data_IF_253613592801
#
_entry.id   IF_253613592801
#
_cell.length_a   1.000
_cell.length_b   1.000
_cell.length_c   1.000
_cell.angle_alpha   90.00
_cell.angle_beta   90.00
_cell.angle_gamma   90.00
#
_symmetry.space_group_name_H-M   'P 1'
#
loop_
_entity.id
_entity.type
_entity.pdbx_description
1 polymer ?
#
# COMPACT_ATOMS: atom_id res chain seq x y z
N UNK A 1 -7.05 -1.69 31.23
CA UNK A 1 -5.92 -2.35 32.03
C UNK A 1 -5.65 -3.71 31.28
N UNK A 2 -5.31 -3.83 30.12
CA UNK A 2 -5.51 -5.56 29.23
C UNK A 2 -3.93 -6.06 29.83
N UNK A 3 -4.05 -6.76 30.50
CA UNK A 3 -2.71 -7.66 30.63
C UNK A 3 -2.55 -8.47 28.82
N UNK A 4 -1.64 -8.26 28.49
CA UNK A 4 -1.05 -8.53 27.38
C UNK A 4 -0.46 -10.47 28.22
N UNK A 5 -0.99 -11.26 27.55
CA UNK A 5 -0.56 -13.18 27.24
C UNK A 5 0.58 -12.93 26.73
N UNK A 6 1.70 -13.31 27.39
CA UNK A 6 3.00 -13.67 26.77
C UNK A 6 2.69 -15.15 25.78
N UNK A 7 2.49 -15.03 24.47
CA UNK A 7 2.57 -16.13 23.82
C UNK A 7 3.78 -16.62 23.75
N UNK A 8 5.23 -16.54 24.27
CA UNK A 8 6.67 -16.50 23.94
C UNK A 8 6.80 -17.95 24.78
N UNK A 9 6.85 -19.21 24.54
CA UNK A 9 6.89 -20.15 25.35
C UNK A 9 7.70 -21.06 24.46
N UNK A 10 9.07 -20.94 24.53
CA UNK A 10 10.27 -21.70 23.31
C UNK A 10 11.65 -20.95 23.24
N UNK A 11 12.53 -20.92 24.26
CA UNK A 11 14.16 -21.54 24.29
C UNK A 11 15.00 -20.41 23.23
N UNK A 12 14.42 -18.97 22.57
CA UNK A 12 14.95 -17.58 22.49
C UNK A 12 15.01 -16.59 22.99
N UNK A 13 15.59 -16.13 23.75
CA UNK A 13 15.76 -15.27 24.57
C UNK A 13 15.47 -13.83 23.83
N UNK A 14 14.33 -13.03 23.31
CA UNK A 14 13.94 -11.84 22.83
C UNK A 14 14.77 -10.49 23.26
N UNK A 15 15.48 -9.88 22.25
CA UNK A 15 16.27 -9.18 22.56
C UNK A 15 15.67 -8.10 23.60
N UNK A 16 16.38 -7.88 24.23
CA UNK A 16 16.13 -6.68 25.56
C UNK A 16 15.72 -5.35 24.38
N UNK A 17 16.17 -5.09 23.19
CA UNK A 17 16.07 -3.80 22.91
C UNK A 17 15.51 -4.19 21.44
N UNK A 18 14.32 -3.48 21.81
CA UNK A 18 13.15 -3.57 21.07
C UNK A 18 13.44 -3.21 19.54
N UNK A 19 14.25 -2.12 19.58
CA UNK A 19 14.84 -1.29 18.46
C UNK A 19 16.50 -1.87 17.86
N UNK A 20 16.68 -2.62 17.12
CA UNK A 20 17.94 -3.31 16.88
C UNK A 20 17.81 -4.15 15.80
N UNK A 21 19.09 -4.34 15.54
CA UNK A 21 19.19 -5.31 14.39
C UNK A 21 19.22 -6.93 15.15
N UNK A 22 18.75 -6.91 16.15
CA UNK A 22 19.03 -8.09 16.94
C UNK A 22 17.82 -8.54 16.74
N UNK A 23 16.86 -7.39 16.92
CA UNK A 23 15.56 -8.25 17.68
C UNK A 23 15.14 -8.33 16.16
N UNK A 24 15.66 -7.40 14.52
CA UNK A 24 14.98 -8.03 13.31
C UNK A 24 15.61 -9.60 13.32
N UNK A 25 16.77 -9.68 12.78
CA UNK A 25 17.18 -11.32 13.25
C UNK A 25 16.10 -12.38 14.12
N UNK A 26 15.51 -11.63 15.04
CA UNK A 26 14.72 -13.04 15.59
C UNK A 26 13.42 -12.87 15.12
N UNK A 27 12.75 -11.61 14.79
CA UNK A 27 11.39 -12.09 13.87
C UNK A 27 11.36 -12.42 12.66
N UNK A 28 12.24 -12.09 11.57
CA UNK A 28 12.61 -13.07 10.79
C UNK A 28 12.63 -14.71 11.20
N UNK A 29 13.00 -14.85 11.90
CA UNK A 29 13.28 -16.56 12.88
C UNK A 29 11.74 -16.82 13.16
N UNK A 30 10.96 -15.72 13.64
CA UNK A 30 9.36 -16.24 13.59
C UNK A 30 8.80 -16.08 12.85
N UNK A 31 9.12 -15.75 11.31
CA UNK A 31 8.62 -15.25 10.27
C UNK A 31 8.72 -16.81 9.46
N UNK A 32 10.18 -17.21 9.28
CA UNK A 32 10.63 -18.50 9.11
C UNK A 32 10.12 -19.97 9.28
N UNK A 33 9.55 -19.96 10.87
CA UNK A 33 8.86 -20.95 11.47
C UNK A 33 7.49 -20.75 11.16
N UNK A 34 7.02 -19.75 10.78
CA UNK A 34 5.51 -20.03 10.41
C UNK A 34 4.84 -19.52 9.19
N UNK A 35 5.51 -20.03 8.17
CA UNK A 35 5.02 -20.11 6.68
C UNK A 35 3.95 -20.25 6.69
N UNK A 36 2.99 -21.16 7.43
CA UNK A 36 1.58 -20.97 7.02
C UNK A 36 0.57 -20.14 8.12
N UNK A 37 -0.03 -20.00 7.78
CA UNK A 37 -0.75 -18.54 8.34
C UNK A 37 -2.12 -19.74 8.84
N UNK A 38 -2.59 -19.31 9.82
CA UNK A 38 -3.75 -20.31 10.65
C UNK A 38 -4.62 -19.53 11.61
N UNK A 39 -5.55 -19.61 12.37
CA UNK A 39 -6.11 -18.85 13.13
C UNK A 39 -5.37 -18.64 14.54
N UNK A 40 -4.04 -19.84 14.54
CA UNK A 40 -3.48 -19.45 15.99
C UNK A 40 -2.68 -18.82 15.93
N UNK A 41 -1.67 -18.49 15.16
CA UNK A 41 -0.98 -17.53 14.61
C UNK A 41 -0.40 -16.41 13.79
N UNK A 42 -1.77 -16.52 13.17
CA UNK A 42 -2.26 -15.10 12.90
C UNK A 42 -2.08 -13.40 13.23
N UNK A 43 -2.49 -13.53 14.26
CA UNK A 43 -1.66 -12.23 15.17
C UNK A 43 -0.66 -12.08 15.71
N UNK A 44 0.83 -13.22 16.12
CA UNK A 44 1.22 -12.97 16.07
C UNK A 44 2.38 -12.92 14.82
N UNK A 45 1.90 -13.35 13.59
CA UNK A 45 2.26 -12.83 12.18
C UNK A 45 2.26 -11.17 12.32
N UNK A 46 1.22 -11.31 12.69
CA UNK A 46 0.94 -9.57 12.09
C UNK A 46 1.80 -8.33 12.82
N UNK A 47 1.47 -9.19 14.36
CA UNK A 47 2.47 -8.50 15.68
C UNK A 47 4.20 -7.98 15.02
N UNK A 48 4.54 -9.51 14.61
CA UNK A 48 6.05 -9.49 13.87
C UNK A 48 6.25 -8.36 12.80
N UNK A 49 5.27 -8.90 12.03
CA UNK A 49 5.18 -7.73 10.83
C UNK A 49 5.46 -6.06 11.23
N UNK A 50 4.45 -5.68 12.46
CA UNK A 50 4.76 -4.58 12.86
C UNK A 50 5.90 -3.93 13.25
N UNK A 51 6.00 -4.97 14.41
CA UNK A 51 7.37 -4.72 14.75
C UNK A 51 8.60 -4.44 13.65
N UNK A 52 8.83 -5.13 13.03
CA UNK A 52 9.82 -5.16 12.20
C UNK A 52 9.54 -4.06 11.46
N UNK A 53 8.17 -3.33 10.41
CA UNK A 53 7.99 -1.84 10.72
C UNK A 53 8.60 -1.08 11.05
N UNK A 54 8.35 -0.69 12.50
CA UNK A 54 8.68 -0.03 13.25
C UNK A 54 10.36 -0.24 13.80
N UNK A 55 11.07 -1.07 13.39
CA UNK A 55 12.51 -1.15 13.61
C UNK A 55 12.63 -0.87 12.09
N UNK A 56 12.47 -0.96 10.95
CA UNK A 56 12.87 -0.39 9.74
C UNK A 56 12.47 1.56 9.65
N UNK A 57 11.46 2.02 10.46
CA UNK A 57 11.47 3.14 10.28
C UNK A 57 12.56 3.76 11.41
N UNK A 58 13.12 2.81 12.87
CA UNK A 58 14.03 3.58 13.67
C UNK A 58 15.41 3.61 12.78
N UNK A 59 15.23 2.30 12.17
CA UNK A 59 16.80 2.18 11.74
C UNK A 59 16.81 3.08 10.22
N UNK A 60 15.97 3.43 9.89
CA UNK A 60 16.08 4.87 8.42
C UNK A 60 16.83 6.03 8.97
N UNK A 61 16.95 6.12 10.62
CA UNK A 61 17.23 7.42 11.22
C UNK A 61 18.23 7.39 12.15
N UNK A 62 18.86 5.77 12.34
CA UNK A 62 20.19 5.26 13.37
C UNK A 62 20.70 4.27 13.18
N UNK A 63 20.54 3.63 12.08
CA UNK A 63 21.18 2.48 11.84
C UNK A 63 21.01 1.84 10.68
N UNK A 64 21.40 1.94 9.51
CA UNK A 64 21.67 1.09 7.84
C UNK A 64 21.70 -0.32 7.58
N UNK A 65 22.60 -1.24 9.01
CA UNK A 65 22.23 -2.54 8.43
C UNK A 65 20.80 -2.91 8.75
N UNK A 66 20.01 -2.38 9.09
CA UNK A 66 18.70 -3.09 9.26
C UNK A 66 18.42 -2.91 8.25
N UNK A 67 18.19 -2.10 7.19
CA UNK A 67 17.53 -2.28 5.77
C UNK A 67 18.42 -3.74 5.01
N UNK A 68 19.95 -3.15 5.07
CA UNK A 68 21.13 -4.42 4.70
C UNK A 68 20.16 -5.93 4.76
N UNK A 69 19.91 -6.07 5.83
CA UNK A 69 19.46 -7.14 6.75
C UNK A 69 17.95 -7.51 6.33
N UNK A 70 17.22 -6.21 5.96
CA UNK A 70 15.90 -6.45 5.55
C UNK A 70 16.00 -6.44 3.93
N UNK A 71 16.68 -6.64 3.27
CA UNK A 71 16.87 -6.75 1.67
C UNK A 71 17.27 -8.32 1.75
N UNK A 72 18.55 -8.57 2.45
CA UNK A 72 19.21 -9.61 2.29
C UNK A 72 18.10 -10.99 2.37
N UNK A 73 17.36 -10.54 3.44
CA UNK A 73 16.61 -11.87 3.69
C UNK A 73 14.76 -11.31 2.50
N UNK A 74 14.80 -10.89 1.78
CA UNK A 74 13.88 -10.27 1.16
C UNK A 74 12.02 -10.37 1.78
N UNK A 75 12.37 -9.53 3.02
CA UNK A 75 11.56 -9.34 4.20
C UNK A 75 10.19 -9.12 4.03
N UNK A 76 10.21 -8.25 2.84
CA UNK A 76 9.19 -7.33 2.21
C UNK A 76 8.03 -8.56 1.16
N UNK A 77 8.71 -9.55 1.35
CA UNK A 77 7.52 -10.80 0.67
C UNK A 77 6.94 -11.36 1.69
N UNK A 78 6.97 -11.69 2.98
CA UNK A 78 6.07 -11.89 3.30
C UNK A 78 4.85 -11.57 3.67
N UNK A 79 4.86 -9.74 3.73
CA UNK A 79 3.37 -9.59 3.69
C UNK A 79 2.62 -10.04 2.41
N UNK A 80 3.40 -10.13 1.19
CA UNK A 80 2.52 -10.14 0.11
C UNK A 80 2.15 -11.90 0.12
N UNK A 81 3.16 -12.81 0.60
CA UNK A 81 2.99 -14.59 1.05
C UNK A 81 1.74 -14.48 2.19
N UNK A 82 1.73 -13.36 2.55
CA UNK A 82 0.78 -13.79 3.87
C UNK A 82 -1.00 -13.65 3.35
N UNK A 83 -0.75 -12.20 3.01
CA UNK A 83 -2.22 -11.89 2.57
C UNK A 83 -2.50 -12.86 1.26
N UNK A 84 -1.92 -13.40 0.31
CA UNK A 84 -2.44 -14.39 -0.61
C UNK A 84 -3.12 -15.95 0.06
N UNK A 85 -2.87 -16.23 1.08
CA UNK A 85 -2.96 -17.37 1.88
C UNK A 85 -4.26 -17.28 2.16
N UNK A 86 -5.13 -18.10 2.37
CA UNK A 86 -6.98 -18.03 2.53
C UNK A 86 -6.75 -17.50 4.30
N UNK A 87 -6.22 -18.30 4.77
CA UNK A 87 -6.21 -17.72 6.08
C UNK A 87 -6.06 -16.12 6.46
N UNK A 88 -4.80 -15.84 6.18
CA UNK A 88 -4.01 -14.89 5.82
C UNK A 88 -5.18 -13.26 4.82
N UNK A 89 -5.44 -14.01 4.07
CA UNK A 89 -6.98 -13.13 3.05
C UNK A 89 -7.58 -12.80 3.79
N UNK A 90 -8.10 -12.59 5.03
CA UNK A 90 -8.87 -12.29 5.82
C UNK A 90 -8.94 -11.21 5.83
N UNK A 91 -10.22 -10.25 6.03
CA UNK A 91 -10.44 -9.01 6.28
C UNK A 91 -9.15 -8.46 7.55
N UNK A 92 -9.49 -8.49 8.27
CA UNK A 92 -8.47 -8.11 9.19
C UNK A 92 -7.16 -8.27 9.34
N UNK A 93 -6.77 -9.67 8.78
CA UNK A 93 -5.16 -9.87 8.27
C UNK A 93 -4.49 -8.49 7.39
N UNK A 94 -5.35 -9.06 6.50
CA UNK A 94 -5.34 -7.00 5.21
C UNK A 94 -5.39 -6.23 5.80
N UNK A 95 -6.86 -5.44 6.38
CA UNK A 95 -6.33 -4.29 7.07
C UNK A 95 -5.21 -3.74 8.11
N UNK A 96 -4.70 -4.73 8.62
CA UNK A 96 -3.48 -5.01 9.61
C UNK A 96 -2.25 -4.91 8.74
N UNK A 97 -2.16 -5.57 7.89
CA UNK A 97 -0.82 -5.56 6.48
C UNK A 97 -0.68 -4.24 6.05
N UNK A 98 -1.90 -3.65 5.67
CA UNK A 98 -2.29 -2.45 4.79
C UNK A 98 -1.90 -1.81 5.63
N UNK A 99 -2.26 -1.30 7.02
CA UNK A 99 -2.22 -0.15 7.65
C UNK A 99 -0.30 -0.32 8.27
N UNK A 100 0.42 -1.51 8.47
CA UNK A 100 1.42 -1.60 8.60
C UNK A 100 2.31 -0.87 7.44
N UNK A 101 2.07 -1.43 6.21
CA UNK A 101 2.80 -0.64 5.53
C UNK A 101 2.46 0.88 4.99
N UNK A 102 1.18 1.18 5.35
CA UNK A 102 1.04 2.71 5.27
C UNK A 102 2.04 3.77 6.25
N UNK A 103 1.71 2.97 7.49
CA UNK A 103 2.70 3.60 8.82
C UNK A 103 4.47 3.69 7.95
N UNK A 104 4.69 2.30 7.93
CA UNK A 104 5.88 2.11 7.08
C UNK A 104 6.42 3.17 6.19
N UNK A 105 5.43 3.26 4.96
CA UNK A 105 5.89 4.15 4.05
C UNK A 105 5.33 5.69 4.53
N UNK A 106 5.10 6.44 5.12
CA UNK A 106 4.29 7.41 5.56
C UNK A 106 6.13 7.91 6.18
N UNK A 107 6.43 7.33 6.94
CA UNK A 107 7.47 7.09 8.48
C UNK A 107 8.99 7.61 7.58
N UNK A 108 9.18 6.48 6.07
CA UNK A 108 10.50 6.28 5.64
C UNK A 108 10.99 8.21 5.39
N UNK A 109 11.59 8.51 6.01
CA UNK A 109 12.40 9.88 5.35
C UNK A 109 13.75 9.77 4.60
N UNK A 110 14.71 8.80 4.46
CA UNK A 110 15.37 9.04 3.74
C UNK A 110 15.20 8.16 2.41
N UNK A 111 15.98 8.96 1.27
CA UNK A 111 15.90 8.09 -0.12
C UNK A 111 15.96 7.45 -0.30
N UNK A 112 17.63 6.38 0.08
CA UNK A 112 18.17 5.41 -0.05
C UNK A 112 17.17 4.22 0.82
N UNK A 113 16.66 4.41 1.92
CA UNK A 113 16.01 3.58 2.52
C UNK A 113 14.75 3.41 1.35
N UNK A 114 14.05 4.31 1.20
CA UNK A 114 13.26 3.73 0.19
C UNK A 114 12.88 3.69 -1.24
N UNK A 115 13.99 3.84 -1.36
CA UNK A 115 15.03 2.92 -2.96
C UNK A 115 14.66 1.71 -2.48
N UNK A 116 15.23 0.98 -1.40
CA UNK A 116 15.48 -0.06 -1.44
C UNK A 116 14.21 -0.81 -0.65
N UNK A 117 13.33 -0.23 -0.34
CA UNK A 117 11.84 -0.76 -0.42
C UNK A 117 11.17 -0.76 -1.64
N UNK A 118 11.38 -0.23 -3.13
CA UNK A 118 10.53 0.02 -4.09
C UNK A 118 11.51 -1.06 -5.27
N UNK A 119 13.00 -0.77 -4.69
CA UNK A 119 13.73 -1.60 -5.71
C UNK A 119 13.45 -3.31 -6.25
N UNK A 120 12.59 -3.80 -5.27
CA UNK A 120 12.11 -5.88 -5.70
C UNK A 120 11.25 -5.96 -6.61
N UNK A 121 10.19 -4.67 -6.75
CA UNK A 121 9.20 -4.79 -7.75
C UNK A 121 7.95 -5.46 -6.59
N UNK A 122 7.97 -5.41 -5.07
CA UNK A 122 6.98 -6.04 -4.04
C UNK A 122 5.66 -5.49 -4.28
N UNK A 123 6.11 -4.17 -3.83
CA UNK A 123 5.14 -3.25 -3.90
C UNK A 123 4.40 -3.28 -5.02
N UNK A 124 4.62 -3.20 -6.28
CA UNK A 124 4.04 -3.30 -7.09
C UNK A 124 3.11 -4.59 -7.27
N UNK A 125 3.73 -5.62 -6.98
CA UNK A 125 2.71 -6.68 -6.40
C UNK A 125 1.89 -6.97 -5.36
N UNK A 126 2.07 -6.24 -4.35
CA UNK A 126 0.99 -5.68 -3.72
C UNK A 126 -0.08 -5.08 -4.08
N UNK A 127 0.09 -3.96 -4.91
CA UNK A 127 -0.84 -2.89 -5.47
C UNK A 127 -1.96 -3.75 -6.14
N UNK A 128 -1.04 -4.81 -6.82
CA UNK A 128 -2.22 -5.85 -7.89
C UNK A 128 -2.52 -6.98 -7.68
N UNK A 129 -2.50 -7.27 -6.32
CA UNK A 129 -3.55 -8.32 -5.10
C UNK A 129 -4.82 -8.24 -5.94
N UNK A 130 -5.18 -8.80 -5.57
CA UNK A 130 -6.59 -9.20 -5.18
C UNK A 130 -7.52 -9.36 -4.11
N UNK A 131 -7.47 -8.07 -3.62
CA UNK A 131 -8.38 -7.66 -2.47
C UNK A 131 -10.15 -8.33 -2.41
N UNK A 132 -10.34 -8.40 -0.91
CA UNK A 132 -11.99 -8.15 -0.97
C UNK A 132 -12.53 -7.00 -0.24
N UNK A 133 -12.70 -5.75 -1.61
CA UNK A 133 -12.89 -4.54 -1.67
C UNK A 133 -15.03 -4.52 -1.05
N UNK A 134 -15.18 -5.99 -0.90
CA UNK A 134 -16.70 -5.70 -0.10
C UNK A 134 -16.59 -5.39 1.39
N UNK A 135 -15.07 -5.45 1.46
CA UNK A 135 -14.74 -4.89 3.55
C UNK A 135 -14.54 -4.09 3.16
N UNK A 136 -15.31 -2.43 3.59
CA UNK A 136 -15.11 -1.27 3.67
C UNK A 136 -13.55 -0.64 4.05
N UNK A 137 -13.38 -1.31 5.31
CA UNK A 137 -11.62 -1.19 5.87
C UNK A 137 -10.67 -1.63 5.23
N UNK A 138 -10.96 -2.90 4.55
CA UNK A 138 -10.06 -2.98 3.17
C UNK A 138 -9.93 -2.13 1.97
N UNK A 139 -11.13 -1.89 1.80
CA UNK A 139 -10.87 -0.78 0.67
C UNK A 139 -9.98 0.57 1.03
N UNK A 140 -10.74 0.99 2.30
CA UNK A 140 -10.24 2.34 3.01
C UNK A 140 -8.48 1.83 3.07
N UNK A 141 -7.82 1.00 3.93
CA UNK A 141 -6.85 0.93 3.91
C UNK A 141 -5.85 0.82 2.59
N UNK A 142 -6.47 0.33 1.56
CA UNK A 142 -5.72 -0.06 0.25
C UNK A 142 -5.61 1.28 -0.45
N UNK A 143 -6.89 2.28 -0.39
CA UNK A 143 -6.97 3.18 -0.73
C UNK A 143 -5.56 4.36 -0.59
N UNK A 144 -5.74 4.41 0.98
CA UNK A 144 -4.68 5.01 1.61
C UNK A 144 -3.30 4.62 1.28
N UNK A 145 -3.02 3.72 1.26
CA UNK A 145 -1.83 2.60 0.70
C UNK A 145 -1.72 3.34 -0.69
N UNK A 146 -2.46 3.30 -1.81
CA UNK A 146 -2.26 3.86 -3.12
C UNK A 146 -2.07 5.23 -3.04
N UNK A 147 -2.32 6.28 -1.96
CA UNK A 147 -2.36 7.42 -2.20
C UNK A 147 -0.95 7.94 -1.34
N UNK A 148 -0.24 6.71 -0.18
CA UNK A 148 0.94 7.39 0.19
C UNK A 148 1.81 6.70 -0.40
N UNK A 149 1.53 5.64 -1.24
CA UNK A 149 3.03 5.19 -2.46
C UNK A 149 3.00 6.61 -3.12
N UNK A 150 1.71 7.80 -3.61
CA UNK A 150 1.85 8.77 -5.11
C UNK A 150 2.52 9.94 -4.27
N UNK A 151 2.14 9.96 -2.70
CA UNK A 151 3.33 11.03 -2.45
C UNK A 151 4.75 10.60 -2.65
N UNK A 152 5.16 9.95 -2.43
CA UNK A 152 6.89 9.29 -2.80
C UNK A 152 7.10 9.85 -4.35
N UNK A 153 6.10 9.86 -5.37
CA UNK A 153 6.46 10.21 -6.78
C UNK A 153 7.18 10.71 -6.82
N UNK A 154 8.55 11.02 -8.19
CA UNK A 154 9.34 12.15 -8.00
C UNK A 154 10.08 11.38 -9.44
N UNK A 155 10.65 12.12 -9.67
CA UNK A 155 11.39 12.09 -10.68
C UNK A 155 12.23 10.97 -10.97
N UNK A 156 12.84 10.47 -9.48
CA UNK A 156 13.82 9.21 -9.45
C UNK A 156 13.00 7.87 -9.28
N UNK A 157 11.87 8.12 -8.51
CA UNK A 157 10.98 7.35 -7.78
C UNK A 157 10.03 6.71 -9.06
N UNK A 158 9.91 7.37 -10.13
CA UNK A 158 8.55 7.21 -10.93
C UNK A 158 8.95 6.09 -11.86
N UNK A 159 10.18 5.22 -11.56
CA UNK A 159 10.60 4.22 -12.72
C UNK A 159 10.29 2.76 -11.99
N UNK A 160 10.25 2.80 -10.72
CA UNK A 160 9.77 1.95 -9.87
C UNK A 160 8.20 1.47 -10.05
N UNK A 161 7.40 2.23 -10.39
CA UNK A 161 5.96 1.89 -10.56
C UNK A 161 5.81 2.13 -11.83
N UNK A 162 6.22 3.08 -12.92
CA UNK A 162 5.98 2.86 -14.04
C UNK A 162 7.16 2.08 -15.25
N UNK A 163 6.79 1.00 -15.11
CA UNK A 163 7.72 0.15 -16.12
C UNK A 163 7.77 0.70 -17.90
N UNK A 164 8.52 1.51 -18.43
CA UNK A 164 8.45 1.84 -19.85
C UNK A 164 8.69 0.50 -20.80
N UNK A 165 9.53 -0.46 -20.40
CA UNK A 165 9.28 -1.79 -21.57
C UNK A 165 8.36 -2.24 -21.65
N UNK A 166 7.51 -2.33 -20.74
CA UNK A 166 6.36 -3.39 -20.44
C UNK A 166 5.22 -2.42 -20.65
N UNK A 167 5.15 -0.80 -20.69
CA UNK A 167 4.50 -0.18 -20.46
C UNK A 167 3.25 -0.62 -19.66
N UNK A 168 2.90 -0.49 -18.32
CA UNK A 168 2.54 -1.02 -17.25
C UNK A 168 2.85 0.14 -16.25
N UNK A 169 1.68 0.90 -15.53
CA UNK A 169 1.66 1.33 -14.26
C UNK A 169 0.73 1.27 -13.33
N UNK A 170 0.43 0.18 -12.54
CA UNK A 170 -0.11 -0.75 -11.80
C UNK A 170 -0.53 0.60 -10.86
N UNK A 171 0.48 1.37 -10.10
CA UNK A 171 -0.08 2.45 -8.94
C UNK A 171 -1.22 3.04 -9.52
N UNK A 172 -1.21 3.54 -10.91
CA UNK A 172 -2.41 4.55 -11.69
C UNK A 172 -3.57 3.72 -12.38
N UNK A 173 -3.42 2.49 -12.77
CA UNK A 173 -4.24 1.60 -13.71
C UNK A 173 -5.03 1.17 -12.68
N UNK A 174 -5.20 0.90 -11.30
CA UNK A 174 -5.50 0.11 -10.19
C UNK A 174 -6.34 1.37 -9.63
N UNK A 175 -5.74 2.54 -9.31
CA UNK A 175 -6.26 3.79 -8.94
C UNK A 175 -7.69 4.10 -9.36
N UNK A 176 -7.27 4.27 -10.71
CA UNK A 176 -8.13 5.00 -11.85
C UNK A 176 -9.65 3.83 -11.51
N UNK A 177 -9.49 3.13 -11.10
CA UNK A 177 -11.00 2.41 -11.11
C UNK A 177 -11.76 2.41 -9.91
N UNK A 178 -11.30 3.38 -9.05
CA UNK A 178 -11.94 3.48 -8.22
C UNK A 178 -12.53 5.09 -7.79
N UNK A 179 -12.47 6.03 -9.67
CA UNK A 179 -12.66 7.42 -10.25
C UNK A 179 -14.26 7.63 -9.80
N UNK A 180 -15.54 6.99 -9.96
CA UNK A 180 -16.51 6.75 -9.35
C UNK A 180 -16.93 6.09 -8.49
N UNK A 181 -16.04 5.85 -7.06
CA UNK A 181 -16.77 5.01 -6.20
C UNK A 181 -17.54 5.84 -4.98
N UNK A 182 -18.57 5.36 -4.64
CA UNK A 182 -20.01 5.65 -4.05
C UNK A 182 -19.31 6.43 -3.31
N UNK A 183 -17.70 6.26 -2.21
CA UNK A 183 -17.61 6.90 -1.42
C UNK A 183 -17.20 8.00 -1.45
N UNK A 184 -17.48 9.16 -1.20
CA UNK A 184 -16.36 10.76 -1.22
C UNK A 184 -14.89 10.22 -0.73
N UNK A 185 -14.72 9.75 0.10
CA UNK A 185 -13.41 9.72 0.67
C UNK A 185 -12.53 8.78 -0.27
N UNK A 186 -13.11 8.19 -1.08
CA UNK A 186 -12.39 6.68 -1.85
C UNK A 186 -12.01 8.22 -3.14
N UNK A 187 -12.97 8.78 -3.19
CA UNK A 187 -12.98 9.70 -5.23
C UNK A 187 -12.23 10.85 -4.80
N UNK A 188 -12.39 11.67 -3.65
CA UNK A 188 -10.72 12.71 -3.02
C UNK A 188 -9.54 12.08 -3.13
N UNK A 189 -9.11 10.28 -2.56
CA UNK A 189 -8.07 9.97 -2.63
C UNK A 189 -7.96 9.62 -4.26
N UNK A 190 -8.20 9.18 -4.75
CA UNK A 190 -8.55 8.98 -6.02
C UNK A 190 -7.89 9.81 -6.79
N UNK A 191 -8.33 11.34 -6.74
CA UNK A 191 -8.10 12.59 -7.30
C UNK A 191 -6.53 12.88 -7.00
N UNK A 192 -6.32 13.28 -5.55
CA UNK A 192 -4.88 13.46 -4.84
C UNK A 192 -3.78 12.15 -5.78
N UNK A 193 -4.12 11.14 -6.03
CA UNK A 193 -3.56 9.99 -6.55
C UNK A 193 -3.05 10.55 -7.94
N UNK A 194 -4.22 11.05 -8.56
CA UNK A 194 -3.55 11.39 -10.26
C UNK A 194 -3.27 12.70 -10.17
N UNK A 195 -3.51 13.86 -9.47
CA UNK A 195 -2.53 14.77 -9.47
C UNK A 195 -1.23 14.61 -8.90
N UNK A 196 -1.33 13.47 -8.02
CA UNK A 196 0.62 13.18 -7.69
C UNK A 196 1.50 12.96 -8.78
N UNK A 197 0.79 11.74 -9.67
CA UNK A 197 1.09 11.23 -10.70
C UNK A 197 1.11 12.65 -12.16
N UNK A 198 0.00 13.45 -12.40
CA UNK A 198 0.52 14.47 -13.17
C UNK A 198 1.59 15.26 -12.68
N UNK A 199 2.32 15.51 -11.65
CA UNK A 199 3.23 16.56 -10.85
C UNK A 199 4.24 15.76 -11.46
N UNK A 200 4.70 14.38 -11.90
CA UNK A 200 6.26 13.88 -11.96
C UNK A 200 6.69 13.94 -12.93
N UNK A 201 6.01 14.39 -14.30
CA UNK A 201 6.27 15.46 -15.46
C UNK A 201 7.42 14.37 -16.20
N UNK A 202 7.26 12.91 -16.35
CA UNK A 202 7.91 12.23 -16.78
C UNK A 202 7.50 11.92 -18.58
N UNK A 203 8.01 12.12 -19.27
CA UNK A 203 7.50 12.01 -20.84
C UNK A 203 6.83 10.77 -21.22
N UNK A 204 7.53 9.64 -20.95
CA UNK A 204 6.89 8.31 -21.44
C UNK A 204 5.63 7.89 -20.37
N UNK A 205 5.40 8.19 -19.45
CA UNK A 205 4.77 8.31 -18.46
C UNK A 205 3.71 8.63 -18.99
N UNK A 206 3.32 10.27 -19.21
CA UNK A 206 2.25 11.01 -19.39
C UNK A 206 2.07 10.70 -20.74
N UNK A 207 2.94 10.28 -21.34
CA UNK A 207 1.99 9.64 -23.11
C UNK A 207 1.23 8.20 -22.94
N UNK A 208 1.99 7.48 -21.81
CA UNK A 208 1.12 6.36 -21.48
C UNK A 208 -0.07 6.58 -20.73
N UNK A 209 -0.30 7.14 -20.04
CA UNK A 209 -1.76 8.06 -19.58
C UNK A 209 -2.69 8.63 -20.16
N UNK A 210 -1.97 9.39 -21.30
CA UNK A 210 -3.35 10.09 -22.52
C UNK A 210 -3.22 8.92 -23.37
N UNK A 211 -2.54 8.15 -23.91
CA UNK A 211 -3.21 6.95 -24.79
C UNK A 211 -4.10 5.54 -24.38
N UNK A 212 -3.96 5.59 -22.95
CA UNK A 212 -4.30 4.40 -22.83
C UNK A 212 -5.34 5.21 -21.23
N UNK A 213 -5.41 5.71 -20.93
CA UNK A 213 -6.35 5.96 -19.74
C UNK A 213 -6.74 6.86 -19.44
N UNK A 214 -6.14 7.89 -20.10
CA UNK A 214 -7.09 9.59 -19.84
C UNK A 214 -8.27 9.75 -20.84
N UNK A 215 -8.08 9.14 -22.46
CA UNK A 215 -9.48 9.32 -23.04
C UNK A 215 -10.55 8.61 -22.13
N UNK A 216 -10.94 7.25 -22.02
CA UNK A 216 -11.77 6.42 -21.10
C UNK A 216 -12.14 7.60 -19.90
N UNK A 217 -10.95 8.02 -19.23
CA UNK A 217 -10.91 8.91 -17.84
C UNK A 217 -12.04 10.37 -18.14
N UNK A 218 -11.48 10.96 -18.73
CA UNK A 218 -12.25 12.21 -19.45
C UNK A 218 -13.15 11.99 -20.52
N UNK A 219 -13.73 10.86 -20.66
CA UNK A 219 -14.84 10.74 -21.40
C UNK A 219 -16.34 10.67 -20.11
N UNK A 220 -15.73 9.12 -19.18
CA UNK A 220 -16.44 9.09 -17.81
C UNK A 220 -16.64 10.85 -17.24
N UNK A 221 -15.67 11.35 -17.11
CA UNK A 221 -15.87 12.74 -16.22
C UNK A 221 -16.95 13.62 -17.12
N UNK A 222 -16.46 13.81 -18.36
CA UNK A 222 -17.42 14.82 -19.34
C UNK A 222 -19.03 13.98 -19.07
N UNK A 223 -19.43 12.26 -19.16
CA UNK A 223 -20.53 12.34 -19.46
C UNK A 223 -21.20 12.61 -17.74
N UNK A 224 -20.24 12.41 -16.84
CA UNK A 224 -20.66 12.75 -15.50
C UNK A 224 -21.28 14.15 -14.98
N UNK A 225 -20.61 14.70 -15.64
CA UNK A 225 -20.64 16.68 -15.58
C UNK A 225 -22.08 16.58 -16.48
N UNK A 226 -21.94 16.29 -17.76
CA UNK A 226 -23.40 16.24 -18.40
C UNK A 226 -24.65 15.75 -17.70
N UNK A 227 -24.36 14.40 -17.22
CA UNK A 227 -25.33 14.11 -16.17
C UNK A 227 -25.99 15.42 -15.16
N UNK A 228 -25.28 15.60 -14.85
CA UNK A 228 -25.97 16.80 -13.44
C UNK A 228 -26.42 17.36 -14.33
N UNK A 229 -25.81 18.18 -15.05
CA UNK A 229 -26.30 19.36 -15.90
C UNK A 229 -27.87 18.77 -16.20
N UNK A 230 -27.93 17.75 -16.69
CA UNK A 230 -29.32 17.53 -17.32
C UNK A 230 -30.41 17.23 -15.45
N UNK A 231 -29.67 16.46 -15.07
CA UNK A 231 -30.52 16.74 -13.64
C UNK A 231 -31.06 17.67 -13.14
N UNK A 232 -29.96 19.28 -13.27
CA UNK A 232 -30.03 20.05 -12.41
C UNK A 232 -31.43 21.58 -13.53
N UNK A 233 -31.45 21.03 -14.71
CA UNK A 233 -32.42 21.60 -15.75
C UNK A 233 -33.34 20.93 -15.66
N UNK A 234 -33.86 19.53 -15.60
CA UNK A 234 -34.98 18.82 -15.01
C UNK A 234 -35.48 19.73 -13.70
N UNK A 235 -34.64 19.40 -12.63
CA UNK A 235 -35.28 20.48 -11.50
C UNK A 235 -35.66 21.71 -11.78
N UNK A 236 -34.92 22.56 -12.13
CA UNK A 236 -35.38 24.29 -12.47
C UNK A 236 -36.80 24.12 -13.71
N UNK A 237 -36.70 23.25 -14.38
CA UNK A 237 -37.75 23.11 -15.37
C UNK A 237 -39.23 22.90 -14.41
N UNK A 238 -39.31 21.85 -13.48
CA UNK A 238 -40.40 21.09 -12.65
C UNK A 238 -40.51 22.32 -11.84
N UNK A 239 -39.39 22.95 -11.11
CA UNK A 239 -39.83 24.41 -10.28
C UNK A 239 -40.77 25.55 -10.69
N UNK A 240 -40.58 25.62 -11.53
CA UNK A 240 -41.29 26.33 -13.00
C UNK A 240 -42.93 26.05 -13.02
N UNK A 241 -43.58 24.99 -12.84
CA UNK A 241 -44.91 24.89 -13.39
C UNK A 241 -45.35 24.53 -12.51
#
# INVERSE_FOLDING_TARGET
MFRSRSWFGGGWNRPKNRLSLDHLKYLYSVLERNTTVSENNRGLLVESLRSIAEILIWGDQNDSSVFDFFLEKNMLSYFLHIMRQKSGGSSFVCVQLLQTLNILFENIRNETSLYYLLSNNLVNSIIVHKFDFSDEDVMGYYILFLKTLSLKLNTHTIHFFYNEHTNDFPLYTEAIKFFNHPESMVRIAVRTITLNVYKVQNPNMLQFIRDKTAAPYFSNLVWFIGKHILELDACVRNDTE
#
